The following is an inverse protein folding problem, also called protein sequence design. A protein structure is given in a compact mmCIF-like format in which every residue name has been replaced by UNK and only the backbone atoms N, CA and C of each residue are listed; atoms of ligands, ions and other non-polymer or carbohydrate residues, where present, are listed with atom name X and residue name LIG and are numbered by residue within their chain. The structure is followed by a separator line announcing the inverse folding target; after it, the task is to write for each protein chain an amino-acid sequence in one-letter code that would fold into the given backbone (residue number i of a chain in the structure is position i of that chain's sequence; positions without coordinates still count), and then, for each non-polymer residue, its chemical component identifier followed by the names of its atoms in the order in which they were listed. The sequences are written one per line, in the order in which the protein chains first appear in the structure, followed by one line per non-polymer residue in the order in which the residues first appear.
data_IF_266119745689
#
_entry.id   IF_266119745689
#
_cell.length_a   1.000
_cell.length_b   1.000
_cell.length_c   1.000
_cell.angle_alpha   90.00
_cell.angle_beta   90.00
_cell.angle_gamma   90.00
#
_symmetry.space_group_name_H-M   'P 1'
#
loop_
_entity.id
_entity.type
_entity.pdbx_description
1 polymer ?
#
# COMPACT_ATOMS: atom_id res chain seq x y z
N UNK A 1 -4.32 -17.43 -14.75
CA UNK A 1 -4.38 -16.10 -14.25
C UNK A 1 -3.44 -16.42 -13.27
N UNK A 2 -2.27 -16.06 -13.28
CA UNK A 2 -1.07 -15.73 -12.00
C UNK A 2 -0.92 -15.13 -11.12
N UNK A 3 -1.25 -15.08 -10.32
CA UNK A 3 -1.17 -13.98 -9.36
C UNK A 3 -0.04 -14.35 -8.58
N UNK A 4 1.09 -13.70 -8.58
CA UNK A 4 2.59 -14.30 -8.19
C UNK A 4 2.69 -14.86 -6.33
N UNK A 5 2.88 -16.25 -6.51
CA UNK A 5 3.01 -16.66 -5.09
C UNK A 5 3.96 -16.33 -4.14
N UNK A 6 4.27 -15.51 -4.64
CA UNK A 6 6.03 -14.42 -3.79
C UNK A 6 5.66 -13.61 -3.19
N UNK A 7 4.39 -13.00 -2.69
CA UNK A 7 3.87 -12.68 -1.46
C UNK A 7 3.41 -12.70 0.23
N UNK A 8 3.56 -12.26 0.78
CA UNK A 8 3.39 -12.42 2.44
C UNK A 8 1.77 -11.98 2.32
N UNK A 9 0.96 -13.06 2.28
CA UNK A 9 -0.65 -12.06 2.68
C UNK A 9 -0.64 -12.30 3.91
N UNK A 10 -0.28 -13.66 4.67
CA UNK A 10 -0.56 -13.29 5.99
C UNK A 10 0.15 -12.02 7.10
N UNK A 11 0.98 -11.65 6.67
CA UNK A 11 1.87 -10.79 7.20
C UNK A 11 1.08 -9.43 6.84
N UNK A 12 -0.04 -9.22 5.52
CA UNK A 12 -0.63 -8.14 5.41
C UNK A 12 -2.40 -8.20 5.77
N UNK A 13 -2.61 -9.31 6.31
CA UNK A 13 -4.29 -9.98 6.91
C UNK A 13 -3.82 -9.79 8.56
N UNK A 14 -2.74 -9.62 9.17
CA UNK A 14 -2.67 -9.85 10.32
C UNK A 14 -2.74 -8.09 10.72
N UNK A 15 -2.72 -7.29 9.89
CA UNK A 15 -2.46 -5.64 10.13
C UNK A 15 -3.71 -4.65 9.19
N UNK A 16 -4.79 -5.78 9.00
CA UNK A 16 -5.87 -5.01 7.79
C UNK A 16 -6.72 -3.90 8.64
N UNK A 17 -7.05 -4.23 9.47
CA UNK A 17 -7.09 -3.18 10.94
C UNK A 17 -6.88 -2.01 10.96
N UNK A 18 -5.54 -2.57 11.65
CA UNK A 18 -4.44 -1.13 12.11
C UNK A 18 -4.41 -0.45 10.59
N UNK A 19 -4.18 -0.84 9.69
CA UNK A 19 -4.13 0.10 7.82
C UNK A 19 -5.06 0.94 8.15
N UNK A 20 -6.27 0.09 7.82
CA UNK A 20 -7.84 0.59 7.57
C UNK A 20 -8.35 2.08 8.97
N UNK A 21 -7.92 1.67 9.88
CA UNK A 21 -8.22 2.54 10.71
C UNK A 21 -7.42 3.63 10.64
N UNK A 22 -5.85 3.71 10.30
CA UNK A 22 -4.97 4.79 10.30
C UNK A 22 -4.91 5.29 9.52
N UNK A 23 -5.29 4.66 7.78
CA UNK A 23 -5.41 5.32 6.74
C UNK A 23 -7.19 6.15 6.31
N UNK A 24 -7.67 5.61 7.28
CA UNK A 24 -9.33 5.43 7.11
C UNK A 24 -10.06 6.78 8.00
N UNK A 25 -9.36 6.50 9.27
CA UNK A 25 -9.99 7.65 10.13
C UNK A 25 -8.72 8.21 11.31
N UNK A 26 -7.54 8.10 11.79
CA UNK A 26 -6.68 8.56 12.46
C UNK A 26 -5.78 9.39 11.84
N UNK A 27 -4.85 8.75 10.61
CA UNK A 27 -3.64 10.14 10.37
C UNK A 27 -4.76 10.98 9.32
N UNK A 28 -3.86 12.32 8.86
CA UNK A 28 -4.45 13.16 8.75
C UNK A 28 -3.33 13.77 7.05
N UNK A 29 -3.99 13.42 5.66
CA UNK A 29 -2.69 13.30 4.50
C UNK A 29 -3.83 13.46 3.84
N UNK A 30 -2.98 14.18 2.41
CA UNK A 30 -4.12 14.72 1.31
C UNK A 30 -3.38 13.17 0.20
N UNK A 31 -4.70 12.49 0.35
CA UNK A 31 -4.37 11.23 -0.55
C UNK A 31 -3.85 12.36 -2.67
N UNK A 32 -4.28 13.10 -2.62
CA UNK A 32 -4.05 14.05 -4.01
C UNK A 32 -2.20 14.50 -4.16
N UNK A 33 -1.81 14.83 -2.73
CA UNK A 33 -0.35 15.02 -2.63
C UNK A 33 0.25 14.68 -1.56
N UNK A 34 0.73 12.95 -1.78
CA UNK A 34 0.63 12.33 -0.56
C UNK A 34 2.40 12.61 -0.29
N UNK A 35 3.09 13.54 -1.01
CA UNK A 35 4.55 13.88 -0.37
C UNK A 35 4.43 15.31 0.73
N UNK A 36 3.25 15.56 0.80
CA UNK A 36 3.03 17.34 1.16
C UNK A 36 3.60 17.42 2.75
N UNK A 37 4.54 18.11 2.57
CA UNK A 37 4.89 18.03 4.32
C UNK A 37 4.03 18.28 5.87
N UNK A 38 3.09 18.54 5.68
CA UNK A 38 2.63 18.96 6.59
C UNK A 38 1.00 17.37 6.74
N UNK A 39 1.14 16.34 5.80
CA UNK A 39 1.14 14.74 5.72
C UNK A 39 1.46 13.88 6.97
N UNK A 40 0.81 13.71 7.80
CA UNK A 40 1.41 12.58 8.66
C UNK A 40 1.99 11.71 7.68
N UNK A 41 2.64 11.01 8.37
CA UNK A 41 4.02 10.30 7.79
C UNK A 41 3.53 8.84 8.38
N UNK A 42 3.36 7.58 7.52
CA UNK A 42 3.26 6.13 7.58
C UNK A 42 4.92 5.64 7.40
N UNK A 43 5.25 4.55 7.87
CA UNK A 43 6.55 4.30 7.41
C UNK A 43 6.24 1.98 7.60
N UNK A 44 5.89 1.50 6.72
CA UNK A 44 5.78 -0.04 6.84
C UNK A 44 7.27 -0.31 7.03
N UNK A 45 7.44 -0.47 8.35
CA UNK A 45 8.65 -0.96 8.78
C UNK A 45 8.34 -2.71 8.57
N UNK A 46 7.45 -3.26 8.53
CA UNK A 46 7.79 -4.88 7.68
C UNK A 46 7.42 -4.61 6.66
N UNK A 47 8.36 -4.00 5.49
CA UNK A 47 8.45 -3.57 3.91
C UNK A 47 7.66 -5.52 3.43
N UNK A 48 7.93 -6.38 3.70
CA UNK A 48 7.52 -7.60 2.79
C UNK A 48 6.04 -7.35 3.19
N UNK A 49 5.03 -6.59 4.01
CA UNK A 49 3.54 -6.70 3.46
C UNK A 49 3.43 -5.25 2.80
N UNK A 50 4.15 -4.74 1.98
CA UNK A 50 4.15 -4.00 0.91
C UNK A 50 2.65 -3.99 0.04
N UNK A 51 2.15 -4.94 0.16
CA UNK A 51 0.99 -5.07 -0.74
C UNK A 51 -0.43 -4.46 -0.05
N UNK A 52 -0.39 -4.36 1.05
CA UNK A 52 -1.52 -3.68 1.86
C UNK A 52 -1.18 -2.41 2.35
N UNK A 53 0.18 -1.67 1.84
CA UNK A 53 0.12 -0.17 1.85
C UNK A 53 -0.38 -0.01 0.17
N UNK A 54 0.11 -0.70 -0.61
CA UNK A 54 -0.27 -0.38 -2.14
C UNK A 54 -2.42 -0.49 -2.21
N UNK A 55 -2.87 -1.16 -1.52
CA UNK A 55 -4.39 -1.60 -1.37
C UNK A 55 -5.16 -0.20 -0.40
N UNK A 56 -4.26 -0.02 0.57
CA UNK A 56 -4.86 1.21 1.45
C UNK A 56 -4.30 2.47 0.14
N UNK A 57 -3.23 2.54 -0.59
CA UNK A 57 -3.64 3.70 -1.71
C UNK A 57 -4.69 3.68 -3.22
N UNK A 58 -4.90 2.65 -3.44
CA UNK A 58 -5.96 2.17 -3.72
C UNK A 58 -7.04 2.39 -3.42
N UNK A 59 -7.29 2.88 -2.51
CA UNK A 59 -8.50 2.89 -1.58
C UNK A 59 -8.96 3.99 -1.29
N UNK A 60 -7.44 4.88 -0.91
CA UNK A 60 -7.17 6.34 -0.86
C UNK A 60 -7.45 7.30 -1.94
N UNK A 61 -7.51 6.54 -3.20
CA UNK A 61 -7.89 6.83 -4.60
C UNK A 61 -6.39 7.54 -4.97
N UNK A 62 -5.85 7.21 -4.76
CA UNK A 62 -4.60 7.79 -5.22
C UNK A 62 -3.67 6.61 -6.49
N UNK A 63 -4.45 5.72 -6.35
CA UNK A 63 -3.48 4.48 -7.09
C UNK A 63 -4.72 4.07 -8.07
N UNK A 64 -4.65 3.68 -9.23
CA UNK A 64 -6.23 2.91 -10.05
C UNK A 64 -6.05 1.68 -9.47
N UNK A 65 -6.94 0.97 -9.47
CA UNK A 65 -7.34 -0.41 -8.63
C UNK A 65 -6.83 -1.60 -10.23
N UNK A 66 -6.53 -1.03 -10.85
CA UNK A 66 -6.22 -2.29 -12.15
C UNK A 66 -4.15 -2.40 -11.76
N UNK A 67 -3.80 -1.16 -11.38
CA UNK A 67 -2.56 -1.71 -10.85
C UNK A 67 -2.16 -2.37 -9.84
N UNK A 68 -3.00 -2.77 -8.77
CA UNK A 68 -2.79 -4.18 -7.59
C UNK A 68 -2.76 -4.98 -8.87
N UNK A 69 -3.03 -5.76 -10.37
CA UNK A 69 -3.00 -6.79 -10.64
C UNK A 69 -1.54 -6.58 -11.38
N UNK A 70 -0.79 -5.54 -11.56
CA UNK A 70 0.81 -5.65 -11.71
C UNK A 70 1.54 -5.69 -10.42
N UNK A 71 1.36 -6.26 -9.69
CA UNK A 71 2.36 -6.01 -8.57
C UNK A 71 3.44 -6.95 -8.82
N UNK A 72 4.59 -6.55 -8.75
CA UNK A 72 5.76 -6.86 -8.92
C UNK A 72 6.46 -7.49 -10.37
N UNK A 73 5.63 -7.10 -11.44
CA UNK A 73 5.69 -7.20 -12.64
C UNK A 73 6.99 -6.11 -12.92
N UNK A 74 7.89 -6.57 -13.86
CA UNK A 74 9.12 -5.59 -13.91
C UNK A 74 8.58 -3.91 -14.23
N UNK A 75 7.37 -4.35 -15.17
CA UNK A 75 7.15 -2.61 -15.94
C UNK A 75 6.47 -2.33 -14.61
N UNK A 76 6.22 -2.22 -13.23
CA UNK A 76 5.30 -2.24 -12.42
C UNK A 76 5.87 -1.10 -11.05
N UNK A 77 5.32 0.00 -10.90
CA UNK A 77 6.16 0.97 -9.58
C UNK A 77 5.69 0.17 -8.34
N UNK A 78 4.81 -0.99 -8.06
CA UNK A 78 3.85 -1.83 -7.35
C UNK A 78 5.04 -2.95 -7.07
N UNK A 79 6.37 -2.79 -5.84
CA UNK A 79 7.44 -3.63 -5.86
C UNK A 79 6.52 -4.58 -4.97
N UNK A 80 7.96 -5.46 -4.84
CA UNK A 80 7.50 -6.36 -3.15
C UNK A 80 7.89 -6.00 -2.33
N UNK A 81 8.39 -4.76 -1.91
CA UNK A 81 8.58 -3.93 -0.56
C UNK A 81 8.24 -2.81 -1.24
N UNK A 82 8.13 -1.60 -0.36
CA UNK A 82 7.89 -0.19 -0.23
C UNK A 82 9.05 0.44 -1.08
N UNK A 83 9.41 1.05 -2.31
CA UNK A 83 10.30 2.23 -2.50
C UNK A 83 9.52 3.69 -2.80
N UNK A 84 10.61 4.18 -2.59
CA UNK A 84 10.42 5.68 -2.91
C UNK A 84 9.74 6.37 -3.64
#
# INVERSE_FOLDING_TARGET
MEIENHSHPTSCCSMAEIMSVLFFHTMKYDPKNPRDPYNDRFILSKGHAGPILYACWVEAGLIPESELLNLRKIDSDLEGHPTP
#
